data_IF_915653044717
#
_entry.id   IF_915653044717
#
_cell.length_a   1.000
_cell.length_b   1.000
_cell.length_c   1.000
_cell.angle_alpha   90.00
_cell.angle_beta   90.00
_cell.angle_gamma   90.00
#
_symmetry.space_group_name_H-M   'P 1'
#
loop_
_entity.id
_entity.type
_entity.pdbx_description
1 polymer ?
#
# COMPACT_ATOMS: atom_id res chain seq x y z
N UNK A 1 5.95 -5.76 7.75
CA UNK A 1 5.83 -7.15 7.69
C UNK A 1 4.38 -7.57 6.91
N UNK A 2 4.02 -8.15 5.90
CA UNK A 2 3.27 -8.34 5.35
C UNK A 2 2.78 -9.44 5.90
N UNK A 3 1.30 -9.69 6.07
CA UNK A 3 0.90 -11.66 6.83
C UNK A 3 0.80 -12.20 5.34
N UNK A 4 0.90 -13.56 5.53
CA UNK A 4 0.01 -13.89 3.96
C UNK A 4 -1.08 -13.72 3.69
N UNK A 5 -1.50 -14.22 2.73
CA UNK A 5 -2.93 -13.46 2.50
C UNK A 5 -3.02 -13.14 0.65
N UNK A 6 -4.45 -13.15 0.34
CA UNK A 6 -4.42 -12.66 -0.55
C UNK A 6 -4.71 -11.01 -1.20
N UNK A 7 -3.62 -10.98 -1.72
CA UNK A 7 -3.34 -9.04 -2.25
C UNK A 7 -3.83 -9.02 -4.12
N UNK A 8 -3.86 -8.14 -4.64
CA UNK A 8 -4.34 -7.44 -5.72
C UNK A 8 -3.53 -8.40 -7.23
N UNK A 9 -2.46 -8.33 -6.49
CA UNK A 9 -1.03 -9.27 -7.71
C UNK A 9 -1.78 -10.76 -7.91
N UNK A 10 -1.76 -11.24 -6.54
CA UNK A 10 -0.77 -12.61 -5.77
C UNK A 10 -1.86 -13.00 -4.36
N UNK A 11 -1.60 -14.60 -4.52
CA UNK A 11 -1.17 -15.28 -2.90
C UNK A 11 -0.09 -15.07 -2.13
N UNK A 12 0.16 -14.42 -1.32
CA UNK A 12 1.53 -14.41 -0.99
C UNK A 12 1.32 -15.41 0.81
N UNK A 13 2.19 -16.69 0.73
CA UNK A 13 2.08 -17.51 1.75
C UNK A 13 2.21 -16.81 3.22
N UNK A 14 3.34 -16.04 3.22
CA UNK A 14 3.36 -15.60 4.21
C UNK A 14 4.94 -15.36 5.15
N UNK A 15 5.78 -16.66 3.49
CA UNK A 15 6.91 -16.97 3.78
C UNK A 15 7.81 -16.27 2.54
N UNK A 16 8.93 -15.58 3.22
CA UNK A 16 10.08 -15.25 2.31
C UNK A 16 10.83 -16.12 1.47
N UNK A 17 10.67 -17.62 1.69
CA UNK A 17 10.83 -18.35 0.92
C UNK A 17 10.46 -18.78 -0.54
N UNK A 18 8.43 -19.01 -0.22
CA UNK A 18 8.12 -19.37 -1.25
C UNK A 18 7.17 -18.08 -2.01
N UNK A 19 7.07 -18.89 -3.41
CA UNK A 19 7.03 -17.74 -4.68
C UNK A 19 5.54 -17.62 -3.97
N UNK A 20 5.09 -16.09 -5.00
CA UNK A 20 3.86 -15.79 -4.61
C UNK A 20 3.04 -16.88 -5.67
N UNK A 21 1.75 -16.65 -5.39
CA UNK A 21 0.73 -17.79 -6.61
C UNK A 21 -0.47 -16.55 -7.14
N UNK A 22 0.46 -16.01 -8.46
CA UNK A 22 0.07 -14.73 -9.36
C UNK A 22 -1.26 -15.44 -9.50
N UNK A 23 -1.57 -16.56 -9.85
CA UNK A 23 -2.95 -16.77 -10.34
C UNK A 23 -4.34 -16.37 -9.20
N UNK A 24 -4.20 -16.38 -8.04
CA UNK A 24 -4.68 -16.33 -6.79
C UNK A 24 -5.08 -14.86 -6.47
N UNK A 25 -4.53 -13.58 -7.22
CA UNK A 25 -4.79 -12.67 -6.57
C UNK A 25 -6.43 -12.25 -7.01
N UNK A 26 -6.64 -10.72 -6.55
CA UNK A 26 -8.29 -10.08 -6.67
C UNK A 26 -8.08 -9.66 -8.31
N UNK A 27 -7.34 -9.44 -9.18
CA UNK A 27 -6.83 -9.08 -10.26
C UNK A 27 -6.67 -10.20 -11.13
N UNK A 28 -5.91 -11.20 -10.72
CA UNK A 28 -5.52 -12.40 -11.81
C UNK A 28 -6.09 -12.38 -12.82
N UNK A 29 -7.63 -12.35 -12.66
CA UNK A 29 -8.90 -12.94 -13.55
C UNK A 29 -9.18 -12.13 -14.75
N UNK A 30 -8.20 -11.00 -14.54
CA UNK A 30 -8.24 -9.69 -15.17
C UNK A 30 -7.36 -9.80 -16.05
N UNK A 31 -6.31 -9.55 -15.58
CA UNK A 31 -4.97 -9.52 -16.03
C UNK A 31 -4.66 -10.68 -16.78
N UNK A 32 -3.65 -10.55 -17.82
CA UNK A 32 -3.26 -11.21 -18.58
C UNK A 32 -2.11 -11.92 -17.68
N UNK A 33 -1.41 -13.59 -17.97
CA UNK A 33 -0.89 -14.52 -17.26
C UNK A 33 0.54 -13.48 -17.21
N UNK A 34 1.02 -12.26 -17.94
CA UNK A 34 1.66 -11.94 -17.88
C UNK A 34 2.70 -11.39 -16.43
N UNK A 35 3.24 -11.66 -15.80
CA UNK A 35 3.79 -11.18 -14.09
C UNK A 35 4.57 -10.30 -14.16
N UNK A 36 5.17 -9.37 -15.54
CA UNK A 36 5.91 -8.55 -15.77
C UNK A 36 5.10 -7.18 -15.62
N UNK A 37 3.66 -7.19 -15.63
CA UNK A 37 2.70 -6.33 -15.60
C UNK A 37 2.60 -5.62 -13.88
N UNK A 38 2.78 -6.17 -12.83
CA UNK A 38 3.15 -5.92 -11.43
C UNK A 38 3.92 -5.57 -11.34
N UNK A 39 5.24 -5.58 -11.79
CA UNK A 39 6.82 -4.66 -11.43
C UNK A 39 6.50 -3.53 -12.66
N UNK A 40 7.05 -2.04 -11.61
CA UNK A 40 7.52 -1.40 -12.81
C UNK A 40 8.50 -1.18 -13.08
N UNK A 41 9.05 -1.42 -14.61
CA UNK A 41 10.26 -1.36 -15.10
C UNK A 41 11.10 -0.11 -14.67
N UNK A 42 10.96 1.05 -13.98
CA UNK A 42 11.91 1.81 -13.56
C UNK A 42 11.59 1.65 -11.95
N UNK A 43 11.51 0.48 -11.11
CA UNK A 43 11.69 0.11 -9.72
C UNK A 43 12.55 -0.83 -10.22
N UNK A 44 13.92 -0.73 -9.98
CA UNK A 44 14.94 -2.13 -10.02
C UNK A 44 15.79 -1.96 -9.00
N UNK A 45 16.11 -0.71 -7.92
CA UNK A 45 16.85 -0.70 -6.74
C UNK A 45 16.39 -1.05 -5.25
N UNK A 46 15.48 -2.19 -5.04
CA UNK A 46 14.95 -2.28 -3.58
C UNK A 46 15.42 -3.99 -3.68
N UNK A 47 14.63 -4.19 -2.37
CA UNK A 47 14.69 -5.34 -1.71
C UNK A 47 13.39 -6.21 -1.80
N UNK A 48 13.46 -7.27 -2.28
CA UNK A 48 11.77 -7.91 -2.41
C UNK A 48 11.65 -8.46 -1.65
N UNK A 49 10.10 -8.14 -1.41
CA UNK A 49 9.49 -8.84 0.29
C UNK A 49 8.74 -10.04 -0.16
N UNK A 50 8.88 -11.06 -1.35
CA UNK A 50 8.52 -12.04 -1.75
C UNK A 50 9.21 -12.78 -2.70
N UNK A 51 9.03 -13.78 -2.78
CA UNK A 51 9.63 -14.64 -4.49
C UNK A 51 8.83 -14.59 -5.36
N UNK A 52 9.37 -13.23 -6.28
CA UNK A 52 8.47 -13.39 -8.05
C UNK A 52 8.69 -12.09 -8.00
N UNK A 53 8.44 -11.64 -9.18
CA UNK A 53 8.12 -9.89 -9.56
C UNK A 53 7.06 -9.60 -8.90
N UNK A 54 7.37 -9.11 -7.76
CA UNK A 54 6.18 -8.65 -6.75
C UNK A 54 5.99 -7.08 -7.35
N UNK A 55 5.27 -6.62 -6.03
CA UNK A 55 4.66 -5.22 -7.41
C UNK A 55 5.42 -3.92 -6.47
N UNK A 56 5.49 -2.82 -7.74
CA UNK A 56 6.06 -1.57 -7.40
C UNK A 56 4.53 -0.77 -7.42
N UNK A 57 3.63 -1.31 -6.87
CA UNK A 57 2.19 -0.41 -6.99
C UNK A 57 1.68 -0.93 -5.59
N UNK A 58 1.02 0.28 -4.92
CA UNK A 58 0.20 -0.23 -3.51
C UNK A 58 -1.38 0.27 -3.98
N UNK A 59 -2.00 -0.50 -3.51
CA UNK A 59 -3.46 0.11 -3.44
C UNK A 59 -4.11 1.19 -2.33
N UNK A 60 -5.15 1.68 -2.36
CA UNK A 60 -6.06 2.12 -1.24
C UNK A 60 -6.22 1.28 -0.63
N UNK A 61 -6.04 0.52 0.78
CA UNK A 61 -6.56 0.01 1.43
C UNK A 61 -8.13 -0.05 2.46
N UNK A 62 -8.30 1.19 2.31
CA UNK A 62 -9.56 1.66 3.05
C UNK A 62 -10.69 1.29 1.94
N UNK A 63 -10.42 1.07 0.55
CA UNK A 63 -11.69 0.59 0.13
C UNK A 63 -11.29 -0.96 -0.79
N UNK A 64 -9.80 -0.99 -0.86
CA UNK A 64 -9.51 -2.41 -1.63
C UNK A 64 -8.98 -3.60 -0.89
N UNK A 65 -9.47 -3.28 0.54
CA UNK A 65 -8.77 -4.97 1.25
C UNK A 65 -9.75 -5.47 1.77
N UNK A 66 -9.29 -6.60 1.77
CA UNK A 66 -10.04 -8.11 2.86
C UNK A 66 -9.12 -8.01 3.81
N UNK A 67 -8.14 -7.53 4.01
CA UNK A 67 -7.15 -7.50 5.00
C UNK A 67 -6.42 -6.29 5.38
N UNK A 68 -6.67 -6.08 6.72
CA UNK A 68 -6.06 -5.16 7.85
C UNK A 68 -5.98 -5.41 8.92
N UNK A 69 -5.02 -4.76 9.37
CA UNK A 69 -4.59 -5.14 10.67
C UNK A 69 -5.76 -4.53 11.77
N UNK A 70 -6.73 -4.57 11.93
CA UNK A 70 -7.46 -3.98 13.12
C UNK A 70 -8.76 -4.48 13.07
N UNK A 71 -8.59 -5.68 14.01
CA UNK A 71 -9.68 -6.07 14.54
C UNK A 71 -9.80 -5.36 15.68
N UNK A 72 -10.23 -4.22 16.00
CA UNK A 72 -10.19 -3.61 17.05
C UNK A 72 -9.88 -3.98 18.60
N UNK A 73 -8.71 -3.69 19.76
CA UNK A 73 -8.78 -4.20 20.85
C UNK A 73 -7.81 -5.60 20.75
N UNK A 74 -7.19 -6.07 20.01
CA UNK A 74 -6.19 -7.35 20.43
C UNK A 74 -4.73 -6.81 19.62
N UNK A 75 -3.64 -6.77 20.35
CA UNK A 75 -2.61 -7.23 19.68
C UNK A 75 -1.89 -8.30 18.70
N UNK A 76 -1.24 -7.67 17.51
CA UNK A 76 -1.17 -8.39 16.46
C UNK A 76 -0.87 -10.17 17.32
N UNK A 77 0.03 -10.22 18.01
CA UNK A 77 0.57 -11.18 18.96
C UNK A 77 -0.57 -12.21 19.94
N UNK A 78 -2.10 -11.96 19.78
CA UNK A 78 -2.74 -12.10 20.39
C UNK A 78 -3.26 -13.12 19.66
N UNK A 79 -3.53 -14.57 19.91
CA UNK A 79 -4.57 -15.64 19.16
C UNK A 79 -5.96 -15.23 19.02
N UNK A 80 -6.42 -14.57 19.48
CA UNK A 80 -7.79 -13.53 19.39
C UNK A 80 -7.98 -12.71 18.13
N UNK A 81 -6.92 -12.59 17.82
CA UNK A 81 -6.71 -11.24 16.56
C UNK A 81 -6.77 -11.45 15.56
N UNK A 82 -8.23 -11.26 14.76
CA UNK A 82 -8.56 -11.33 13.66
C UNK A 82 -8.22 -9.99 12.41
N UNK A 83 -7.84 -10.68 11.48
CA UNK A 83 -7.63 -9.54 10.13
C UNK A 83 -9.30 -9.36 9.57
N UNK A 84 -9.84 -7.93 10.14
CA UNK A 84 -11.02 -8.25 8.96
C UNK A 84 -11.38 -6.98 8.74
N UNK A 85 -10.62 -5.88 7.42
CA UNK A 85 -11.96 -5.21 6.69
C UNK A 85 -12.27 -5.89 5.44
N UNK A 86 -13.51 -5.60 5.41
CA UNK A 86 -14.57 -6.49 4.17
C UNK A 86 -14.11 -5.27 2.58
N UNK A 87 -13.73 -5.76 1.72
CA UNK A 87 -13.89 -4.25 0.33
C UNK A 87 -15.03 -3.63 0.38
N UNK A 88 -15.33 -2.70 0.55
CA UNK A 88 -16.08 -1.50 0.36
C UNK A 88 -16.91 -1.73 -1.16
N UNK A 89 -18.04 -1.49 -0.90
CA UNK A 89 -19.10 -1.27 -2.04
C UNK A 89 -18.37 0.25 -3.02
N UNK A 90 -18.61 -0.32 -4.46
CA UNK A 90 -18.11 1.48 -4.94
C UNK A 90 -19.22 2.97 -4.31
N UNK A 91 -20.36 1.88 -4.11
CA UNK A 91 -21.59 2.91 -3.78
C UNK A 91 -21.21 3.99 -2.77
N UNK A 92 -20.10 3.59 -1.39
CA UNK A 92 -19.40 4.26 -0.18
C UNK A 92 -18.64 5.10 -1.15
N UNK A 93 -17.67 5.25 -2.45
CA UNK A 93 -17.05 6.27 -2.46
C UNK A 93 -17.77 7.50 -3.16
N UNK A 94 -17.69 8.51 -1.82
CA UNK A 94 -18.61 9.88 -2.68
C UNK A 94 -17.77 10.83 -3.61
N UNK A 95 -16.67 10.71 -3.83
CA UNK A 95 -16.06 11.43 -4.73
C UNK A 95 -14.78 10.48 -6.07
N UNK A 96 -15.65 9.59 -6.86
CA UNK A 96 -14.75 9.01 -7.43
C UNK A 96 -13.59 9.60 -8.09
N UNK A 97 -13.84 10.90 -8.89
CA UNK A 97 -12.91 11.96 -9.75
C UNK A 97 -11.49 12.24 -8.37
N UNK A 98 -11.92 11.73 -7.03
CA UNK A 98 -10.66 12.70 -6.50
C UNK A 98 -10.22 11.06 -5.50
N UNK A 99 -10.77 10.00 -5.27
CA UNK A 99 -10.57 8.85 -4.32
C UNK A 99 -9.63 8.05 -5.60
N UNK A 100 -8.28 7.88 -4.74
CA UNK A 100 -7.30 7.23 -5.09
C UNK A 100 -7.52 5.61 -4.80
N UNK A 101 -7.49 4.55 -5.84
CA UNK A 101 -7.50 3.30 -6.01
C UNK A 101 -6.28 2.14 -6.35
N UNK A 102 -4.87 2.77 -6.98
CA UNK A 102 -3.83 1.97 -7.05
C UNK A 102 -2.76 3.11 -7.51
N UNK A 103 -1.73 2.86 -7.22
CA UNK A 103 -0.64 3.75 -7.90
C UNK A 103 0.61 3.59 -7.38
N UNK A 104 1.77 4.40 -8.10
CA UNK A 104 3.29 4.11 -7.53
C UNK A 104 3.69 4.20 -5.44
N UNK A 105 3.89 3.02 -5.90
CA UNK A 105 3.95 3.31 -4.17
C UNK A 105 5.54 2.17 -3.73
N UNK A 106 6.59 2.45 -2.42
CA UNK A 106 7.73 1.77 -2.01
C UNK A 106 7.66 2.30 -0.66
N UNK A 107 8.74 1.29 0.09
CA UNK A 107 8.45 2.09 1.56
C UNK A 107 10.21 1.99 1.68
N UNK A 108 10.71 2.81 2.69
CA UNK A 108 12.02 2.02 3.44
C UNK A 108 11.35 1.41 4.67
N UNK A 109 12.31 0.04 4.75
CA UNK A 109 11.76 -1.02 5.82
C UNK A 109 12.46 -0.44 7.09
N UNK A 110 11.46 0.69 8.21
CA UNK A 110 12.38 0.92 9.48
C UNK A 110 12.07 -0.07 10.42
N UNK A 111 12.05 -1.32 10.13
CA UNK A 111 11.98 -1.82 11.28
C UNK A 111 12.01 -3.60 11.28
N UNK A 112 12.88 -4.14 12.01
CA UNK A 112 12.71 -6.01 11.31
C UNK A 112 14.58 -6.34 10.71
N UNK A 113 15.28 -7.31 11.21
CA UNK A 113 16.02 -7.86 11.33
C UNK A 113 17.25 -7.09 10.04
N UNK A 114 17.96 -7.89 8.81
CA UNK A 114 19.13 -7.18 8.29
C UNK A 114 18.98 -6.16 7.13
N UNK A 115 17.48 -6.21 6.90
CA UNK A 115 16.85 -5.25 5.27
C UNK A 115 16.41 -4.06 6.13
N UNK A 116 16.79 -3.72 7.35
CA UNK A 116 16.37 -2.30 8.01
C UNK A 116 17.20 -1.56 7.23
N UNK A 117 16.11 -0.43 6.75
CA UNK A 117 17.09 0.64 5.89
C UNK A 117 16.90 0.81 4.17
N UNK A 118 16.62 -0.61 3.57
CA UNK A 118 16.45 -0.56 2.46
C UNK A 118 14.79 -0.38 1.82
N UNK A 119 14.93 0.25 0.73
CA UNK A 119 14.02 0.26 0.11
C UNK A 119 13.15 -0.53 -0.24
N UNK A 120 12.02 -1.06 0.03
CA UNK A 120 10.91 -2.31 -0.29
C UNK A 120 10.05 -1.87 -0.99
N UNK A 121 9.03 -3.28 -1.37
CA UNK A 121 7.50 -2.73 -1.97
C UNK A 121 6.59 -2.83 -0.78
N UNK A 122 5.45 -1.69 -1.72
CA UNK A 122 4.69 -1.41 -0.76
C UNK A 122 3.29 -1.89 -1.34
N UNK A 123 2.81 -2.95 -0.49
CA UNK A 123 1.67 -3.00 -1.60
C UNK A 123 0.35 -2.83 -1.00
N UNK A 124 0.10 -1.69 -0.23
CA UNK A 124 -0.95 -0.65 0.59
C UNK A 124 -0.47 0.59 0.89
N UNK A 125 -1.22 1.78 0.46
CA UNK A 125 -0.94 2.89 1.12
C UNK A 125 -1.63 2.94 2.66
N UNK A 126 -1.36 3.92 3.32
CA UNK A 126 -1.32 3.93 4.79
C UNK A 126 -1.41 5.39 5.13
N UNK A 127 -2.98 5.94 4.81
CA UNK A 127 -3.50 7.53 5.13
C UNK A 127 -3.01 8.21 6.60
N UNK A 128 -2.92 9.05 6.61
CA UNK A 128 -2.59 9.58 8.12
C UNK A 128 -3.21 9.39 9.17
N UNK A 129 -4.78 9.93 8.77
CA UNK A 129 -5.99 9.41 9.53
C UNK A 129 -5.73 7.97 10.39
N UNK A 130 -5.66 6.88 10.00
CA UNK A 130 -5.68 5.89 10.28
C UNK A 130 -4.27 5.37 10.70
N UNK A 131 -3.21 5.84 10.41
CA UNK A 131 -1.80 5.96 11.75
C UNK A 131 -2.72 6.54 12.91
N UNK A 132 -3.48 7.93 12.62
CA UNK A 132 -3.70 8.93 13.62
C UNK A 132 -4.65 8.06 14.79
N UNK A 133 -5.35 7.63 14.31
CA UNK A 133 -6.38 6.59 15.04
C UNK A 133 -5.81 5.49 15.65
N UNK A 134 -4.71 4.56 14.96
CA UNK A 134 -3.85 3.57 16.20
C UNK A 134 -3.12 4.18 16.89
N UNK A 135 -2.55 5.21 16.65
CA UNK A 135 -2.02 5.61 17.94
C UNK A 135 -2.28 6.54 18.73
N UNK A 136 -3.59 7.33 18.23
CA UNK A 136 -4.56 7.61 20.03
C UNK A 136 -4.85 6.41 20.79
N UNK A 137 -5.29 5.40 20.03
CA UNK A 137 -5.83 3.77 20.80
C UNK A 137 -4.49 3.41 21.67
N UNK A 138 -3.15 2.89 21.33
CA UNK A 138 -2.42 2.52 21.55
C UNK A 138 -1.50 3.72 22.30
N UNK A 139 -1.66 4.21 22.36
CA UNK A 139 -0.80 5.75 23.21
C UNK A 139 0.41 5.80 23.06
N UNK A 140 1.08 5.80 21.75
CA UNK A 140 2.45 6.11 20.76
C UNK A 140 2.08 7.10 19.99
N UNK A 141 3.14 7.94 20.14
CA UNK A 141 3.71 8.75 18.90
C UNK A 141 2.83 8.51 17.76
N UNK A 142 2.32 9.08 16.61
CA UNK A 142 2.15 9.01 14.83
C UNK A 142 3.66 8.61 14.54
N UNK A 143 3.87 7.67 13.52
CA UNK A 143 5.05 7.49 12.76
C UNK A 143 4.70 7.08 11.28
N UNK A 144 4.37 8.29 10.63
CA UNK A 144 4.26 8.75 9.35
C UNK A 144 5.42 8.14 8.42
N UNK A 145 5.15 6.99 8.17
CA UNK A 145 6.02 6.66 6.47
C UNK A 145 5.72 7.50 5.16
N UNK A 146 6.92 7.80 4.67
CA UNK A 146 6.20 8.36 3.65
C UNK A 146 5.84 6.42 2.62
N UNK A 147 5.19 6.75 1.64
CA UNK A 147 3.69 5.76 0.87
C UNK A 147 4.45 5.97 -0.40
N UNK A 148 4.21 7.11 -0.83
CA UNK A 148 4.16 7.22 -2.46
C UNK A 148 6.09 7.20 -2.92
N UNK A 149 5.75 6.47 -4.24
CA UNK A 149 7.52 6.55 -4.85
C UNK A 149 7.53 7.67 -6.16
N UNK A 150 7.98 8.05 -5.99
CA UNK A 150 8.06 10.07 -7.28
C UNK A 150 8.82 9.50 -8.52
N UNK A 151 8.79 8.32 -8.80
CA UNK A 151 9.98 7.80 -9.02
C UNK A 151 10.23 7.91 -11.06
N UNK A 152 9.01 8.35 -11.35
CA UNK A 152 8.50 8.77 -12.82
C UNK A 152 9.07 10.23 -13.24
N UNK A 153 10.47 10.47 -13.10
CA UNK A 153 10.51 11.74 -13.50
C UNK A 153 10.15 12.79 -12.29
N UNK A 154 10.27 12.37 -10.91
CA UNK A 154 9.60 13.34 -9.98
C UNK A 154 8.30 13.32 -9.79
N UNK A 155 7.47 12.19 -10.56
CA UNK A 155 5.97 12.30 -10.30
C UNK A 155 5.66 10.31 -9.80
N UNK A 156 4.29 10.51 -9.43
CA UNK A 156 4.11 9.20 -9.47
C UNK A 156 2.46 8.92 -10.30
N UNK A 157 2.15 8.19 -11.03
CA UNK A 157 1.26 7.96 -11.60
C UNK A 157 0.09 7.34 -10.59
N UNK A 158 -0.99 7.59 -10.72
CA UNK A 158 -2.13 7.31 -9.90
C UNK A 158 -3.26 6.88 -10.46
N UNK A 159 -4.17 5.84 -10.06
CA UNK A 159 -5.48 5.64 -10.79
C UNK A 159 -6.51 5.88 -9.69
N UNK A 160 -7.29 6.39 -10.30
CA UNK A 160 -8.85 7.11 -9.84
C UNK A 160 -9.87 6.37 -9.46
N UNK A 161 -10.81 6.34 -8.58
CA UNK A 161 -11.65 5.71 -8.72
C UNK A 161 -12.86 5.95 -9.91
N UNK A 162 -13.10 6.37 -10.75
CA UNK A 162 -13.61 7.41 -11.82
C UNK A 162 -13.19 6.03 -12.98
N UNK A 163 -11.14 5.74 -12.39
CA UNK A 163 -11.01 5.24 -13.82
C UNK A 163 -9.78 6.03 -14.55
N UNK A 164 -9.80 7.38 -14.39
CA UNK A 164 -9.04 8.15 -14.85
C UNK A 164 -7.34 7.48 -14.48
N UNK A 165 -6.51 8.57 -15.07
CA UNK A 165 -5.01 7.58 -14.41
C UNK A 165 -4.32 9.16 -14.76
N UNK A 166 -3.49 9.51 -13.93
CA UNK A 166 -3.33 10.83 -13.98
C UNK A 166 -1.79 10.62 -12.95
N UNK A 167 -0.84 11.53 -13.63
CA UNK A 167 1.20 12.08 -12.81
C UNK A 167 0.89 13.15 -11.76
N UNK A 168 1.15 12.49 -10.77
CA UNK A 168 0.98 13.81 -9.38
C UNK A 168 2.41 13.64 -8.99
N UNK A 169 3.02 15.18 -8.77
CA UNK A 169 3.46 15.82 -8.02
C UNK A 169 3.74 15.36 -6.66
N UNK A 170 4.83 15.32 -5.64
CA UNK A 170 4.71 15.12 -4.45
C UNK A 170 3.69 16.21 -3.77
N UNK A 171 2.99 16.13 -2.52
CA UNK A 171 2.87 17.20 -1.78
C UNK A 171 3.75 17.85 -0.79
N UNK A 172 3.94 19.27 -0.68
CA UNK A 172 4.36 19.80 -0.35
C UNK A 172 4.82 19.53 1.48
N UNK A 173 4.06 18.66 2.17
CA UNK A 173 3.70 18.81 3.47
C UNK A 173 5.45 18.09 3.64
N UNK A 174 5.87 17.49 2.98
CA UNK A 174 7.21 16.62 3.61
C UNK A 174 7.79 16.53 2.28
N UNK A 175 9.35 17.32 2.21
CA UNK A 175 10.44 17.13 1.23
C UNK A 175 10.62 15.55 0.97
N UNK A 176 10.97 14.89 -0.60
CA UNK A 176 10.77 13.60 -0.62
C UNK A 176 12.28 13.08 -0.19
N UNK A 177 12.10 11.69 0.13
CA UNK A 177 13.47 11.53 0.87
C UNK A 177 14.70 11.21 -0.13
N UNK A 178 15.77 10.62 -0.27
CA UNK A 178 16.54 10.23 -0.92
C UNK A 178 16.32 8.91 -2.14
N UNK A 179 15.27 8.18 -1.50
CA UNK A 179 14.20 7.73 -2.17
C UNK A 179 13.88 7.92 -3.15
N UNK A 180 13.52 9.22 -3.49
CA UNK A 180 12.00 9.83 -3.84
C UNK A 180 11.15 9.62 -3.61
N UNK A 181 10.63 9.16 -2.14
CA UNK A 181 9.54 8.75 -1.55
C UNK A 181 8.54 9.88 -0.85
N UNK A 182 7.85 9.97 -0.75
CA UNK A 182 6.82 10.97 -0.22
C UNK A 182 5.42 10.75 0.16
N UNK A 183 4.55 11.54 0.15
CA UNK A 183 3.31 11.80 -0.07
C UNK A 183 2.52 12.28 -0.93
N UNK A 184 1.27 11.89 -1.36
CA UNK A 184 0.23 12.23 -2.59
C UNK A 184 -0.65 13.48 -1.65
N UNK A 185 -0.72 13.77 -0.92
CA UNK A 185 -1.73 14.85 0.43
C UNK A 185 -1.05 14.95 1.29
N UNK A 186 -1.74 15.56 1.98
CA UNK A 186 -1.20 16.01 3.19
C UNK A 186 -2.03 15.19 4.65
N UNK A 187 -2.03 15.57 5.87
CA UNK A 187 -2.82 15.00 7.01
C UNK A 187 -4.53 14.68 6.84
N UNK A 188 -4.94 15.56 6.02
CA UNK A 188 -6.35 15.53 5.58
C UNK A 188 -6.45 14.59 4.75
N UNK A 189 -6.18 13.70 4.50
CA UNK A 189 -5.90 12.65 3.47
C UNK A 189 -6.80 12.74 2.12
N UNK A 190 -6.78 13.91 1.83
CA UNK A 190 -8.78 14.02 0.79
C UNK A 190 -8.22 13.27 -0.23
N UNK A 191 -7.46 12.42 -0.98
CA UNK A 191 -7.10 11.11 -1.99
C UNK A 191 -7.83 10.08 -1.27
N UNK A 192 -7.63 9.68 -0.50
CA UNK A 192 -7.82 7.89 0.36
C UNK A 192 -8.85 7.91 0.94
N UNK A 193 -9.59 8.74 1.36
CA UNK A 193 -10.82 9.13 2.38
C UNK A 193 -10.92 8.12 3.29
N UNK A 194 -10.23 8.43 4.60
CA UNK A 194 -10.61 7.92 5.56
C UNK A 194 -11.81 8.24 6.85
N UNK A 195 -12.61 9.45 5.80
CA UNK A 195 -13.74 9.75 6.51
C UNK A 195 -14.11 11.48 6.69
N UNK A 196 -13.69 12.02 5.18
CA UNK A 196 -14.70 13.21 4.72
C UNK A 196 -15.98 12.70 3.67
#
# INVERSE_FOLDING_TARGET
>A
WSSGGQYFFGFYPGDLAEPVDFSRGFLSPYVSHDTEIWQCPEFTEFFPLAQGPTCGYAYNYYYLTQTHPSVVGLPWWDPGYKDWKVGRETAVIRKTTTTVLFGDSAKVLSWGGPKRGYLVENWHWTPFKEIDEMAAEWGFEPLYEPYTHFRHRGQANVVWADNHVDSRKPHPFASLDKHSLGYLCGPDDVYFDPGK
#
